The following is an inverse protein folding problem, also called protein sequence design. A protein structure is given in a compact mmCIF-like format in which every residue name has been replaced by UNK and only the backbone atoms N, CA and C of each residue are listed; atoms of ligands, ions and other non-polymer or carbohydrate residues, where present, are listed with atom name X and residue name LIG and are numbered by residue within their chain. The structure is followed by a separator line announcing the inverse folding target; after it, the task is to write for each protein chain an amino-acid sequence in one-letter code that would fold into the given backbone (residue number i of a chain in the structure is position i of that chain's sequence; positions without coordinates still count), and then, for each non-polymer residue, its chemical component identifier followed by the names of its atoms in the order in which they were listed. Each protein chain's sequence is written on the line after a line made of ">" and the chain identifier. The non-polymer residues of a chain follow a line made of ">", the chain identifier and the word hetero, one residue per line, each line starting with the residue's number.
data_IF_653191620882
#
_entry.id   IF_653191620882
#
_cell.length_a   1.000
_cell.length_b   1.000
_cell.length_c   1.000
_cell.angle_alpha   90.00
_cell.angle_beta   90.00
_cell.angle_gamma   90.00
#
_symmetry.space_group_name_H-M   'P 1'
#
loop_
_entity.id
_entity.type
_entity.pdbx_description
1 polymer ?
#
# COMPACT_ATOMS: atom_id res chain seq x y z
N UNK A 1 -29.26 15.76 4.25
CA UNK A 1 -28.49 14.78 2.92
C UNK A 1 -27.08 15.66 3.27
N UNK A 2 -26.21 15.17 3.76
CA UNK A 2 -25.25 15.64 4.06
C UNK A 2 -24.11 15.80 2.74
N UNK A 3 -23.68 17.04 2.78
CA UNK A 3 -23.15 17.67 1.85
C UNK A 3 -21.55 16.38 1.94
N UNK A 4 -21.34 15.63 0.80
CA UNK A 4 -19.95 14.98 0.91
C UNK A 4 -18.82 15.99 -0.17
N UNK A 5 -17.77 15.96 1.01
CA UNK A 5 -16.84 17.17 1.21
C UNK A 5 -16.01 16.52 -0.46
N UNK A 6 -16.09 17.78 -1.13
CA UNK A 6 -15.68 17.19 -3.21
C UNK A 6 -14.56 17.17 -2.85
N UNK A 7 -13.74 17.03 -1.86
CA UNK A 7 -12.05 16.37 -1.59
C UNK A 7 -12.11 15.21 -2.32
N UNK A 8 -10.95 15.07 -3.60
CA UNK A 8 -10.15 13.72 -3.10
C UNK A 8 -10.13 13.28 -2.33
N UNK A 9 -9.98 11.52 -2.73
CA UNK A 9 -9.84 10.74 -1.62
C UNK A 9 -7.89 10.98 -1.00
N UNK A 10 -7.86 10.73 0.44
CA UNK A 10 -6.76 10.92 0.71
C UNK A 10 -5.53 9.60 0.64
N UNK A 11 -4.58 9.46 0.39
CA UNK A 11 -4.24 8.53 -0.12
C UNK A 11 -2.42 8.31 0.81
N UNK A 12 -2.53 6.97 1.30
CA UNK A 12 -1.15 7.27 2.56
C UNK A 12 -0.16 5.92 2.03
N UNK A 13 1.29 6.05 2.38
CA UNK A 13 2.24 4.81 2.19
C UNK A 13 2.65 4.51 3.71
N UNK A 14 2.47 3.49 3.80
CA UNK A 14 2.73 2.94 5.03
C UNK A 14 3.95 1.92 4.84
N UNK A 15 4.98 1.45 5.48
CA UNK A 15 6.24 0.80 6.12
C UNK A 15 5.60 -0.37 6.18
N UNK A 16 5.88 -1.30 5.33
CA UNK A 16 5.47 -3.00 5.98
C UNK A 16 6.72 -3.66 5.83
N UNK A 17 6.44 -4.79 7.16
CA UNK A 17 7.95 -5.45 7.23
C UNK A 17 7.35 -7.21 7.11
N UNK A 18 6.16 -7.40 6.39
CA UNK A 18 5.78 -8.73 6.22
C UNK A 18 5.49 -8.52 4.56
N UNK A 19 5.66 -9.52 3.62
CA UNK A 19 4.77 -10.08 2.27
C UNK A 19 3.44 -10.13 2.93
N UNK A 20 2.26 -9.29 2.70
CA UNK A 20 0.64 -10.18 2.49
C UNK A 20 0.65 -11.18 2.27
N UNK A 21 1.33 -11.69 0.92
CA UNK A 21 0.71 -13.21 0.52
C UNK A 21 1.40 -13.94 1.48
N UNK A 22 2.29 -14.14 2.15
CA UNK A 22 3.24 -14.49 3.09
C UNK A 22 2.58 -14.81 4.66
N UNK A 23 1.29 -14.04 5.06
CA UNK A 23 1.21 -13.64 5.90
C UNK A 23 -0.78 -14.22 5.95
N UNK A 24 -1.48 -14.36 4.84
CA UNK A 24 -3.26 -14.47 4.57
C UNK A 24 -2.91 -15.87 5.17
N UNK A 25 -2.54 -17.02 4.71
CA UNK A 25 -2.84 -18.09 5.36
C UNK A 25 -2.99 -18.21 6.73
N UNK A 26 -1.85 -17.56 7.56
CA UNK A 26 -1.96 -17.61 9.22
C UNK A 26 -2.77 -16.52 9.63
N UNK A 27 -3.35 -15.64 8.91
CA UNK A 27 -4.75 -14.85 9.50
C UNK A 27 -6.27 -15.84 8.95
N UNK A 28 -6.04 -16.13 8.02
CA UNK A 28 -6.79 -17.61 7.75
C UNK A 28 -7.37 -18.52 8.73
N UNK A 29 -6.04 -18.68 9.00
CA UNK A 29 -6.28 -19.51 10.20
C UNK A 29 -6.56 -19.25 11.72
N UNK A 30 -6.10 -17.96 12.19
CA UNK A 30 -6.48 -16.83 12.78
C UNK A 30 -8.29 -16.73 13.00
N UNK A 31 -8.44 -16.49 12.11
CA UNK A 31 -10.35 -16.10 11.76
C UNK A 31 -10.70 -17.33 12.08
N UNK A 32 -10.19 -18.70 12.19
CA UNK A 32 -11.11 -19.83 13.02
C UNK A 32 -10.37 -19.68 14.15
N UNK A 33 -10.08 -19.38 15.08
CA UNK A 33 -9.64 -18.96 16.41
C UNK A 33 -8.00 -19.81 16.76
N UNK A 34 -7.49 -19.93 15.38
CA UNK A 34 -6.10 -20.63 15.83
C UNK A 34 -4.90 -19.54 15.27
N UNK A 35 -4.51 -19.20 16.08
CA UNK A 35 -3.54 -17.43 16.49
C UNK A 35 -2.39 -17.78 16.58
N UNK A 36 -2.21 -19.15 16.68
CA UNK A 36 -0.54 -19.12 16.81
C UNK A 36 0.31 -18.50 16.44
N UNK A 37 0.49 -18.77 15.32
CA UNK A 37 1.11 -18.86 14.02
C UNK A 37 1.26 -17.25 13.99
N UNK A 38 0.09 -16.49 13.64
CA UNK A 38 0.16 -14.91 13.52
C UNK A 38 0.81 -14.22 14.81
N UNK A 39 0.63 -14.80 15.96
CA UNK A 39 1.44 -14.49 17.45
C UNK A 39 3.01 -14.16 17.11
N UNK A 40 3.17 -15.00 16.86
CA UNK A 40 4.59 -15.53 16.53
C UNK A 40 5.23 -14.90 15.00
N UNK A 41 4.41 -14.21 14.16
CA UNK A 41 4.80 -13.48 13.04
C UNK A 41 4.78 -12.04 13.91
N UNK A 42 3.69 -11.57 14.24
CA UNK A 42 4.08 -9.98 15.08
C UNK A 42 3.87 -10.00 16.75
N UNK A 43 5.06 -10.48 17.35
CA UNK A 43 5.23 -10.52 18.48
C UNK A 43 5.15 -9.21 19.05
N UNK A 44 5.31 -8.32 18.80
CA UNK A 44 5.31 -7.23 19.31
C UNK A 44 4.03 -6.34 19.43
N UNK A 45 2.87 -6.70 18.45
CA UNK A 45 1.23 -6.20 18.55
C UNK A 45 0.69 -6.88 19.40
N UNK A 46 0.27 -5.40 20.50
CA UNK A 46 -0.41 -5.72 21.48
C UNK A 46 -1.85 -6.56 21.33
N UNK A 47 -2.54 -6.00 20.19
CA UNK A 47 -3.72 -6.45 19.32
C UNK A 47 -3.74 -7.77 18.86
N UNK A 48 -2.57 -8.13 18.75
CA UNK A 48 -2.27 -9.59 17.82
C UNK A 48 -1.85 -10.16 19.01
N UNK A 49 -1.45 -9.82 19.92
CA UNK A 49 -0.93 -10.86 21.58
C UNK A 49 -1.98 -10.91 22.10
N UNK A 50 -3.16 -9.91 22.12
CA UNK A 50 -4.50 -9.87 22.62
C UNK A 50 -5.32 -11.21 22.46
N UNK A 51 -5.38 -11.84 21.43
CA UNK A 51 -6.32 -12.78 20.54
C UNK A 51 -6.57 -14.01 21.37
N UNK A 52 -7.72 -14.29 21.86
CA UNK A 52 -7.32 -15.66 22.34
C UNK A 52 -7.72 -17.13 21.89
N UNK A 53 -6.74 -17.90 21.92
CA UNK A 53 -6.99 -19.08 20.97
C UNK A 53 -7.78 -20.13 21.43
N UNK A 54 -8.84 -20.49 20.65
CA UNK A 54 -10.05 -21.24 20.09
C UNK A 54 -11.17 -20.01 20.14
N UNK A 55 -11.28 -18.85 20.22
CA UNK A 55 -12.09 -18.13 19.74
C UNK A 55 -12.02 -17.15 18.47
N UNK A 56 -12.94 -16.59 17.41
CA UNK A 56 -12.48 -16.20 16.24
C UNK A 56 -12.07 -14.25 16.79
N UNK A 57 -11.49 -13.76 16.03
CA UNK A 57 -11.10 -12.72 16.72
C UNK A 57 -12.30 -11.57 16.10
N UNK A 58 -12.32 -10.62 16.99
CA UNK A 58 -13.34 -9.37 16.96
C UNK A 58 -13.23 -8.27 15.92
N UNK A 59 -12.03 -8.48 15.35
CA UNK A 59 -11.72 -7.73 13.96
C UNK A 59 -11.61 -8.32 12.64
N UNK A 60 -12.35 -7.85 11.90
CA UNK A 60 -12.12 -8.33 10.27
C UNK A 60 -10.79 -8.68 9.61
N UNK A 61 -10.55 -9.31 8.73
CA UNK A 61 -9.40 -9.62 7.78
C UNK A 61 -8.50 -8.26 7.19
N UNK A 62 -8.97 -7.35 6.90
CA UNK A 62 -8.38 -6.24 6.14
C UNK A 62 -7.62 -5.69 7.51
N UNK A 63 -7.90 -5.43 8.38
CA UNK A 63 -8.13 -4.85 9.86
C UNK A 63 -6.36 -6.23 10.57
N UNK A 64 -6.86 -7.41 10.52
CA UNK A 64 -5.65 -8.68 11.07
C UNK A 64 -4.73 -8.17 10.01
N UNK A 65 -5.06 -8.03 8.94
CA UNK A 65 -3.41 -8.01 7.46
C UNK A 65 -3.29 -7.02 8.07
N UNK A 66 -3.63 -5.84 8.27
CA UNK A 66 -2.44 -4.35 8.63
C UNK A 66 -2.08 -4.04 9.95
N UNK A 67 -2.70 -5.05 10.96
CA UNK A 67 -1.79 -5.00 12.42
C UNK A 67 -0.72 -5.91 12.17
N UNK A 68 -1.19 -6.90 11.20
CA UNK A 68 0.51 -8.20 11.12
C UNK A 68 1.37 -6.95 10.69
N UNK A 69 1.14 -6.57 9.25
CA UNK A 69 2.37 -6.05 8.15
C UNK A 69 2.94 -5.27 8.51
N UNK A 70 2.14 -4.19 9.07
CA UNK A 70 2.65 -2.82 9.59
C UNK A 70 3.95 -2.63 10.18
N UNK A 71 4.86 -1.68 9.91
CA UNK A 71 6.19 -1.49 10.79
C UNK A 71 5.65 -1.11 12.31
N UNK A 72 6.17 -1.42 13.09
CA UNK A 72 6.01 -1.14 14.70
C UNK A 72 7.23 -0.67 15.49
N UNK A 73 7.63 0.01 15.95
CA UNK A 73 8.63 0.13 17.08
C UNK A 73 8.29 -1.06 18.17
N UNK A 74 9.81 -0.79 18.96
CA UNK A 74 9.88 -1.30 20.14
C UNK A 74 9.36 -2.04 21.27
N UNK A 75 8.43 -0.95 21.23
CA UNK A 75 7.27 -0.73 22.50
C UNK A 75 5.59 -0.96 21.58
N UNK A 76 5.72 -1.77 20.21
CA UNK A 76 4.62 -2.27 19.55
C UNK A 76 3.76 -0.64 18.71
N UNK A 77 4.34 0.18 19.01
CA UNK A 77 3.56 1.99 18.36
C UNK A 77 4.24 1.89 17.03
N UNK A 78 3.29 2.41 16.44
CA UNK A 78 3.32 2.68 14.37
C UNK A 78 4.22 3.57 14.51
N UNK A 79 5.48 3.14 13.78
CA UNK A 79 6.33 4.18 12.56
C UNK A 79 5.67 4.99 12.10
N UNK A 80 6.46 6.04 12.11
CA UNK A 80 5.66 6.96 10.89
C UNK A 80 5.78 6.73 9.61
N UNK A 81 4.47 7.07 8.35
CA UNK A 81 4.50 6.81 7.48
C UNK A 81 5.95 7.21 6.58
N UNK A 82 6.43 6.13 5.63
CA UNK A 82 7.58 6.58 4.65
C UNK A 82 7.02 8.01 3.80
N UNK A 83 6.10 8.74 4.04
CA UNK A 83 5.50 9.69 3.21
C UNK A 83 5.79 11.25 4.32
N UNK A 84 5.96 10.89 5.80
CA UNK A 84 6.12 11.71 6.31
C UNK A 84 7.00 12.94 6.71
N UNK A 85 7.63 13.24 5.15
CA UNK A 85 8.41 14.40 5.26
C UNK A 85 7.94 15.26 4.04
N UNK A 86 8.57 15.60 3.05
CA UNK A 86 8.37 16.50 2.03
C UNK A 86 7.30 16.10 1.04
N UNK A 87 6.37 16.46 1.39
CA UNK A 87 5.37 16.16 0.21
C UNK A 87 3.82 14.97 0.36
N UNK A 88 3.70 14.58 1.95
CA UNK A 88 2.96 14.17 2.36
C UNK A 88 1.54 14.19 1.80
N UNK A 89 0.96 15.51 2.10
CA UNK A 89 0.06 15.82 1.47
C UNK A 89 -0.06 16.10 -0.37
N UNK A 90 0.98 15.87 -0.98
CA UNK A 90 1.00 16.44 -2.09
C UNK A 90 0.82 14.55 -2.91
N UNK A 91 1.71 13.61 -2.36
CA UNK A 91 1.92 12.32 -2.87
C UNK A 91 0.81 11.82 -2.42
N UNK A 92 0.05 11.78 -1.38
CA UNK A 92 -1.70 11.60 -1.28
C UNK A 92 -3.14 12.54 -1.41
N UNK A 93 -2.52 13.27 -1.59
CA UNK A 93 -3.25 14.38 -2.62
C UNK A 93 -2.91 15.16 -4.11
N UNK A 94 -3.08 14.34 -4.89
CA UNK A 94 -2.14 14.40 -6.20
C UNK A 94 -3.35 15.59 -6.59
N UNK A 95 -3.39 16.39 -7.12
CA UNK A 95 -4.04 17.41 -7.69
C UNK A 95 -4.53 17.29 -8.88
N UNK A 96 -5.43 15.81 -9.00
CA UNK A 96 -5.85 15.11 -10.46
C UNK A 96 -7.07 13.95 -9.59
N UNK A 97 -8.05 14.59 -10.48
CA UNK A 97 -8.68 13.21 -10.42
C UNK A 97 -9.49 12.76 -9.07
N UNK A 98 -8.91 11.66 -8.66
CA UNK A 98 -9.16 10.51 -7.38
C UNK A 98 -8.33 10.79 -6.79
N UNK A 99 -6.81 12.09 -6.77
CA UNK A 99 -5.87 12.26 -5.67
C UNK A 99 -4.82 10.90 -6.11
N UNK A 100 -4.98 9.81 -6.76
CA UNK A 100 -3.75 9.31 -6.26
C UNK A 100 -3.09 9.36 -7.52
N UNK A 101 -1.63 9.56 -6.84
CA UNK A 101 -0.69 9.76 -8.05
C UNK A 101 -0.18 8.19 -8.44
N UNK A 102 -0.83 7.16 -8.15
CA UNK A 102 -0.81 5.52 -8.95
C UNK A 102 -1.45 5.48 -10.34
N UNK A 103 -2.83 5.91 -10.05
CA UNK A 103 -3.76 5.96 -10.95
C UNK A 103 -3.68 6.94 -12.32
N UNK A 104 -2.73 7.90 -11.80
CA UNK A 104 -2.49 8.98 -12.71
C UNK A 104 -1.37 8.57 -13.54
N UNK A 105 -0.25 8.05 -12.68
CA UNK A 105 0.97 7.36 -13.57
C UNK A 105 0.13 6.45 -14.70
N UNK A 106 -0.16 5.39 -14.54
CA UNK A 106 -0.98 4.54 -14.92
C UNK A 106 -1.64 4.98 -15.71
N UNK A 107 -2.40 5.74 -15.96
CA UNK A 107 -2.90 6.37 -16.82
C UNK A 107 -2.84 7.02 -17.77
N UNK A 108 -1.25 8.19 -17.70
CA UNK A 108 -0.96 9.14 -18.40
C UNK A 108 0.94 8.49 -19.42
N UNK A 109 0.44 7.29 -18.67
CA UNK A 109 1.83 6.60 -19.48
C UNK A 109 1.86 5.53 -20.08
N UNK A 110 2.88 5.28 -20.90
CA UNK A 110 3.19 3.92 -21.49
C UNK A 110 4.16 3.23 -22.00
N UNK A 111 4.43 2.09 -21.68
CA UNK A 111 5.90 1.35 -22.00
C UNK A 111 6.26 1.24 -22.61
N UNK A 112 7.92 1.23 -22.93
CA UNK A 112 8.73 1.34 -24.41
C UNK A 112 8.97 -0.39 -24.74
N UNK A 113 8.49 -1.10 -25.80
CA UNK A 113 9.38 -1.82 -26.06
C UNK A 113 8.31 -3.46 -25.26
N UNK A 114 9.19 -4.05 -24.88
CA UNK A 114 8.91 -5.40 -24.08
C UNK A 114 8.59 -5.10 -22.29
N UNK A 115 9.03 -3.87 -22.43
CA UNK A 115 9.19 -3.85 -20.51
C UNK A 115 7.31 -3.80 -19.94
N UNK A 116 7.31 -4.33 -19.08
CA UNK A 116 5.87 -4.45 -18.56
C UNK A 116 5.67 -3.72 -17.05
N UNK A 117 6.93 -3.98 -16.40
CA UNK A 117 7.49 -4.37 -15.10
C UNK A 117 6.88 -3.18 -14.02
N UNK A 118 7.12 -1.66 -14.61
CA UNK A 118 6.76 -0.45 -14.30
C UNK A 118 5.32 -0.72 -14.10
N UNK A 119 4.51 -0.78 -15.19
CA UNK A 119 2.56 -0.67 -15.06
C UNK A 119 2.55 -2.39 -14.36
N UNK A 120 2.75 -3.34 -13.77
CA UNK A 120 2.83 -4.17 -13.20
C UNK A 120 3.08 -3.91 -11.30
N UNK A 121 3.66 -3.27 -11.62
CA UNK A 121 4.35 -2.69 -9.92
C UNK A 121 3.21 -1.70 -9.66
N UNK A 122 3.06 -0.40 -10.60
CA UNK A 122 2.18 0.23 -10.32
C UNK A 122 0.48 -0.36 -10.21
N UNK A 123 -0.21 -0.96 -10.48
CA UNK A 123 -1.04 -1.66 -10.64
C UNK A 123 -1.21 -2.86 -9.36
N UNK A 124 -0.15 -3.05 -9.15
CA UNK A 124 -0.47 -4.18 -7.77
C UNK A 124 -0.09 -2.95 -6.20
N UNK A 125 0.66 -2.25 -7.05
CA UNK A 125 0.66 -1.14 -5.83
C UNK A 125 -0.74 -0.30 -5.17
N UNK A 126 -1.46 0.15 -6.64
CA UNK A 126 -3.07 0.95 -6.75
C UNK A 126 -3.80 -0.45 -6.32
N UNK A 127 -4.09 -1.75 -6.87
CA UNK A 127 -5.28 -2.78 -6.68
C UNK A 127 -5.00 -4.12 -5.96
N UNK A 128 -3.91 -4.81 -5.61
CA UNK A 128 -2.93 -5.18 -5.42
C UNK A 128 -3.65 -6.19 -4.83
N UNK A 129 -4.40 -5.82 -3.44
CA UNK A 129 -5.53 -6.46 -2.61
C UNK A 129 -6.85 -6.25 -2.82
N UNK A 130 -7.41 -6.12 -4.38
CA UNK A 130 -8.70 -6.45 -4.83
C UNK A 130 -8.78 -7.96 -4.80
N UNK A 131 -10.08 -8.15 -4.35
CA UNK A 131 -10.72 -9.55 -4.38
C UNK A 131 -10.29 -10.50 -5.74
N UNK A 132 -10.26 -9.31 -6.87
CA UNK A 132 -10.01 -10.33 -8.47
C UNK A 132 -8.36 -10.16 -8.62
N UNK A 133 -7.82 -9.48 -7.98
CA UNK A 133 -6.05 -9.76 -7.75
C UNK A 133 -5.41 -10.77 -6.91
N UNK A 134 -6.26 -10.35 -5.33
CA UNK A 134 -5.69 -11.30 -4.68
C UNK A 134 -6.24 -12.93 -4.65
N UNK A 135 -7.32 -13.24 -5.09
CA UNK A 135 -7.76 -13.77 -4.96
C UNK A 135 -8.82 -14.38 -3.97
N UNK A 136 -8.70 -13.72 -2.79
CA UNK A 136 -9.00 -13.66 -1.19
C UNK A 136 -10.34 -12.46 -0.97
N UNK A 137 -11.22 -12.64 -0.51
CA UNK A 137 -12.22 -12.09 -0.29
C UNK A 137 -11.69 -10.97 1.52
N UNK A 138 -12.22 -10.19 1.47
CA UNK A 138 -12.56 -9.07 2.84
C UNK A 138 -10.88 -8.78 3.08
N UNK A 139 -10.18 -8.86 2.26
CA UNK A 139 -8.49 -8.14 2.75
C UNK A 139 -8.58 -6.82 2.49
N UNK A 140 -9.10 -6.33 1.46
CA UNK A 140 -10.01 -4.79 1.00
C UNK A 140 -10.12 -3.75 2.27
N UNK A 141 -11.41 -3.73 2.34
CA UNK A 141 -11.54 -2.67 3.03
C UNK A 141 -12.07 -3.70 4.76
N UNK A 142 -11.57 -2.59 5.90
CA UNK A 142 -12.07 -3.24 7.47
C UNK A 142 -12.72 -2.03 8.24
N UNK A 143 -12.53 -2.59 9.35
CA UNK A 143 -13.08 -1.58 10.64
C UNK A 143 -12.26 -0.20 10.21
N UNK A 144 -13.24 1.11 10.52
CA UNK A 144 -12.80 2.49 10.93
C UNK A 144 -12.80 3.25 9.51
N UNK A 145 -13.30 2.71 8.11
CA UNK A 145 -12.97 3.01 6.65
C UNK A 145 -11.48 3.00 6.50
N UNK A 146 -10.61 1.76 6.93
CA UNK A 146 -9.45 1.24 6.18
C UNK A 146 -9.87 0.53 5.23
N UNK A 147 -9.14 0.73 3.97
CA UNK A 147 -9.22 0.69 2.60
C UNK A 147 -7.83 0.61 2.35
N UNK A 148 -7.40 -0.83 2.36
CA UNK A 148 -6.30 -1.61 1.96
C UNK A 148 -5.76 -1.73 0.54
N UNK A 149 -5.23 -0.63 -0.73
CA UNK A 149 -5.36 -1.13 -2.01
C UNK A 149 -4.53 -1.63 -2.89
N UNK A 150 -2.90 -1.82 -2.34
CA UNK A 150 -2.14 -2.63 -2.85
C UNK A 150 -0.57 -2.79 -1.97
N UNK A 151 0.79 -3.28 -2.54
CA UNK A 151 1.35 -3.14 -1.33
C UNK A 151 2.92 -3.75 -2.64
N UNK A 152 4.10 -3.02 -2.20
CA UNK A 152 5.07 -3.77 -2.79
C UNK A 152 6.17 -4.35 -1.60
N UNK A 153 6.97 -5.47 -2.03
CA UNK A 153 7.73 -5.72 -0.87
C UNK A 153 9.05 -5.33 -1.26
N UNK A 154 9.97 -5.73 0.06
CA UNK A 154 11.69 -4.99 -0.24
C UNK A 154 11.83 -4.98 -1.71
N UNK A 155 11.88 -6.07 -2.12
CA UNK A 155 12.75 -6.29 -3.89
C UNK A 155 11.73 -5.42 -4.89
N UNK A 156 10.42 -5.58 -4.65
CA UNK A 156 9.50 -4.90 -5.88
C UNK A 156 9.95 -3.46 -5.56
N UNK A 157 9.87 -2.79 -4.27
CA UNK A 157 10.21 -1.53 -3.93
C UNK A 157 11.34 -1.34 -4.94
N UNK A 158 12.60 -2.27 -5.23
CA UNK A 158 14.13 -2.38 -5.78
C UNK A 158 13.50 -1.94 -7.24
N UNK A 159 12.93 -2.62 -7.49
CA UNK A 159 12.38 -3.22 -8.80
C UNK A 159 11.80 -1.88 -9.61
N UNK A 160 10.63 -1.53 -9.16
CA UNK A 160 9.66 -0.31 -9.26
C UNK A 160 10.97 1.07 -9.29
N UNK A 161 11.63 1.21 -8.41
CA UNK A 161 12.51 2.34 -8.38
C UNK A 161 13.57 2.15 -10.06
N UNK A 162 14.14 1.05 -10.26
CA UNK A 162 14.78 0.86 -11.18
C UNK A 162 13.71 1.13 -12.77
N UNK A 163 12.92 0.59 -12.65
CA UNK A 163 11.67 0.61 -13.75
C UNK A 163 11.75 1.45 -14.50
N UNK A 164 11.47 2.70 -13.20
CA UNK A 164 11.25 4.28 -13.37
C UNK A 164 12.17 4.81 -13.86
N UNK A 165 13.56 4.65 -13.35
CA UNK A 165 14.45 5.35 -13.67
C UNK A 165 15.15 4.42 -15.13
N UNK A 166 15.31 4.11 -15.27
CA UNK A 166 15.13 3.45 -16.92
C UNK A 166 14.91 4.35 -18.32
N UNK A 167 14.04 4.90 -18.20
CA UNK A 167 12.76 5.79 -18.86
C UNK A 167 12.56 5.11 -20.03
N UNK A 168 12.48 4.13 -19.53
CA UNK A 168 11.70 3.20 -20.67
C UNK A 168 10.44 3.05 -20.85
N UNK A 169 9.27 4.71 -20.82
CA UNK A 169 8.48 5.20 -20.60
C UNK A 169 8.16 6.43 -21.28
N UNK A 170 6.83 6.73 -22.16
CA UNK A 170 6.52 7.67 -22.95
C UNK A 170 5.40 8.35 -22.41
N UNK A 171 5.21 9.98 -21.67
CA UNK A 171 4.02 10.27 -21.55
C UNK A 171 2.78 10.13 -22.87
N UNK A 172 1.83 9.91 -22.34
CA UNK A 172 1.00 10.28 -23.20
C UNK A 172 0.53 11.63 -23.60
N UNK A 173 -0.07 11.80 -24.93
CA UNK A 173 -0.50 13.20 -25.74
C UNK A 173 -1.69 13.80 -24.74
N UNK A 174 -2.02 12.52 -24.01
CA UNK A 174 -3.19 13.06 -23.45
C UNK A 174 -3.50 13.88 -22.11
N UNK A 175 -1.97 13.54 -21.42
CA UNK A 175 -1.71 13.98 -20.21
C UNK A 175 -2.76 15.60 -19.93
N UNK A 176 -3.14 15.77 -19.13
CA UNK A 176 -3.96 16.81 -18.58
C UNK A 176 -3.04 18.16 -17.93
N UNK A 177 -2.03 17.51 -17.23
CA UNK A 177 -0.85 18.48 -16.25
C UNK A 177 0.21 18.48 -17.05
N UNK A 178 0.66 19.88 -17.52
CA UNK A 178 1.93 19.94 -18.04
C UNK A 178 3.26 19.71 -17.38
N UNK A 179 3.94 18.56 -17.03
CA UNK A 179 5.00 17.70 -16.77
C UNK A 179 4.46 17.25 -15.22
N UNK A 180 2.87 16.87 -15.47
CA UNK A 180 2.25 15.62 -13.88
C UNK A 180 3.22 14.72 -13.73
N UNK A 181 3.36 13.81 -14.95
CA UNK A 181 4.31 12.36 -14.93
C UNK A 181 5.44 13.12 -14.31
N UNK A 182 6.25 13.33 -14.79
CA UNK A 182 7.40 14.04 -14.24
C UNK A 182 7.64 14.48 -12.96
N UNK A 183 6.76 15.06 -12.45
CA UNK A 183 5.91 15.46 -11.04
C UNK A 183 5.80 14.25 -10.33
N UNK A 184 4.94 13.63 -10.60
CA UNK A 184 4.77 12.43 -9.91
C UNK A 184 6.19 11.11 -9.91
N UNK A 185 6.22 10.43 -10.80
CA UNK A 185 7.31 10.04 -10.53
C UNK A 185 8.63 10.41 -9.55
N UNK A 186 8.95 11.06 -9.90
CA UNK A 186 9.76 12.48 -8.67
C UNK A 186 8.98 11.97 -7.49
N UNK A 187 7.80 12.63 -6.97
CA UNK A 187 7.45 12.27 -5.55
C UNK A 187 7.36 10.74 -5.19
N UNK A 188 6.95 9.79 -5.90
CA UNK A 188 6.95 8.19 -6.19
C UNK A 188 8.24 7.91 -5.63
N UNK A 189 9.30 8.36 -6.62
CA UNK A 189 10.84 8.22 -6.22
C UNK A 189 11.46 8.36 -5.05
N UNK A 190 10.66 9.71 -4.64
CA UNK A 190 11.51 10.24 -3.01
C UNK A 190 10.80 9.35 -1.90
N UNK A 191 9.27 8.51 -2.11
CA UNK A 191 8.67 7.40 -1.01
C UNK A 191 9.49 6.24 -1.65
N UNK A 192 9.92 5.39 -2.94
CA UNK A 192 10.87 4.54 -2.99
C UNK A 192 12.09 4.29 -2.04
N UNK A 193 12.77 5.90 -2.46
CA UNK A 193 14.08 5.48 -1.89
C UNK A 193 14.05 5.82 -0.31
N UNK A 194 12.83 6.54 0.57
CA UNK A 194 12.86 6.46 1.95
C UNK A 194 12.23 4.86 2.39
N UNK A 195 11.56 3.99 1.82
CA UNK A 195 11.37 2.55 1.92
C UNK A 195 12.23 1.57 1.78
N UNK A 196 13.45 2.01 0.51
CA UNK A 196 14.50 1.61 0.74
C UNK A 196 15.76 1.77 1.78
N UNK A 197 16.02 2.92 2.10
CA UNK A 197 16.51 3.22 3.26
C UNK A 197 16.78 2.65 4.69
N UNK A 198 15.14 2.22 4.59
CA UNK A 198 13.98 1.60 5.57
C UNK A 198 14.35 0.11 5.71
N UNK A 199 14.93 -0.39 4.30
CA UNK A 199 14.80 -2.10 4.35
C UNK A 199 13.46 -1.98 4.22
N UNK A 200 12.45 -1.48 3.76
CA UNK A 200 10.91 -2.20 4.28
C UNK A 200 10.09 -2.26 2.56
N UNK A 201 9.25 -2.95 2.91
CA UNK A 201 8.06 -2.89 1.67
C UNK A 201 7.16 -1.27 1.62
N UNK A 202 6.41 -1.25 1.08
CA UNK A 202 5.47 -0.46 0.99
C UNK A 202 3.92 -0.98 0.97
N UNK A 203 2.61 -0.61 1.58
CA UNK A 203 1.46 -0.27 1.62
C UNK A 203 0.67 0.94 1.43
N UNK A 204 -0.15 1.00 0.02
CA UNK A 204 -1.09 1.84 0.00
C UNK A 204 -2.15 1.85 0.40
N UNK A 205 -2.56 2.58 1.15
CA UNK A 205 -3.94 2.62 1.51
C UNK A 205 -4.97 4.07 1.26
N UNK A 206 -6.13 4.19 1.39
CA UNK A 206 -7.04 5.01 0.93
C UNK A 206 -8.08 5.04 2.33
N UNK A 207 -7.57 6.81 2.48
CA UNK A 207 -8.96 7.19 3.36
C UNK A 207 -10.03 7.67 3.09
N UNK A 208 -11.12 7.69 3.75
CA UNK A 208 -12.51 8.13 3.10
C UNK A 208 -12.77 9.07 4.34
#
# INVERSE_FOLDING_TARGET
>A
MSERSNLPSFHTFDPITHDPIEVIPQIQSSLGGDHEELKGVKPNSVDIQNLRVGKEPGIDPATLLYLTIIELDEFGGRTEGIDAGVGKERLGRFPYADGNIVTYLLTYTKQKGDMTTLHELLYKLSDGLSEDNLGEAGFRDGFGGLTLLGWLNRKEVSELQRSIRSGRWEVLSEEPLDGGVDYAFRLLLAMLRAAQRRKCGVLMRRHS
#
